data_IF_366209726991
#
_entry.id   IF_366209726991
#
_cell.length_a   1.000
_cell.length_b   1.000
_cell.length_c   1.000
_cell.angle_alpha   90.00
_cell.angle_beta   90.00
_cell.angle_gamma   90.00
#
_symmetry.space_group_name_H-M   'P 1'
#
loop_
_entity.id
_entity.type
_entity.pdbx_description
1 polymer ?
#
# COMPACT_ATOMS: atom_id res chain seq x y z
N UNK A 1 -8.80 -16.05 2.17
CA UNK A 1 -8.22 -14.72 1.65
C UNK A 1 -9.02 -13.47 1.63
N UNK A 2 -8.50 -12.91 2.73
CA UNK A 2 -8.80 -11.58 3.29
C UNK A 2 -8.17 -9.73 2.82
N UNK A 3 -8.97 -9.41 1.91
CA UNK A 3 -8.33 -7.86 1.24
C UNK A 3 -8.66 -7.06 2.14
N UNK A 4 -7.83 -5.62 1.66
CA UNK A 4 -8.37 -4.39 2.79
C UNK A 4 -7.74 -3.40 1.42
N UNK A 5 -8.60 -2.28 1.83
CA UNK A 5 -8.96 -1.74 0.85
C UNK A 5 -7.48 -0.21 1.43
N UNK A 6 -6.65 0.04 0.71
CA UNK A 6 -5.41 0.61 0.55
C UNK A 6 -5.27 2.11 -0.16
N UNK A 7 -4.95 2.82 -0.03
CA UNK A 7 -4.01 3.45 -1.11
C UNK A 7 -2.59 3.63 -0.58
N UNK A 8 -1.92 3.72 -2.18
CA UNK A 8 -0.53 3.58 -2.33
C UNK A 8 -0.12 4.65 -3.56
N UNK A 9 1.40 4.94 -3.44
CA UNK A 9 1.68 5.90 -4.26
C UNK A 9 2.88 5.02 -5.64
N UNK A 10 2.41 5.64 -6.65
CA UNK A 10 3.05 4.65 -7.63
C UNK A 10 4.16 5.50 -7.77
N UNK A 11 5.34 4.57 -7.76
CA UNK A 11 6.96 4.60 -8.00
C UNK A 11 7.63 4.02 -8.96
N UNK A 12 8.90 3.70 -9.30
CA UNK A 12 10.10 2.69 -9.80
C UNK A 12 10.24 1.55 -9.38
N UNK A 13 11.15 0.76 -9.94
CA UNK A 13 11.58 -0.17 -9.35
C UNK A 13 12.08 0.13 -7.95
N UNK A 14 13.09 0.97 -8.21
CA UNK A 14 14.20 1.58 -6.98
C UNK A 14 13.28 2.30 -5.54
N UNK A 15 11.67 2.24 -5.91
CA UNK A 15 10.73 2.87 -5.09
C UNK A 15 11.18 4.51 -5.25
N UNK A 16 11.84 5.41 -6.37
CA UNK A 16 11.64 6.67 -6.26
C UNK A 16 10.32 6.56 -6.60
N UNK A 17 9.29 7.62 -6.40
CA UNK A 17 8.31 8.47 -7.33
C UNK A 17 8.53 8.99 -7.89
N UNK A 18 8.43 8.20 -9.47
CA UNK A 18 8.56 8.82 -10.78
C UNK A 18 8.26 10.06 -11.01
N UNK A 19 9.06 10.87 -10.93
CA UNK A 19 9.39 12.94 -11.32
C UNK A 19 7.61 13.27 -10.42
N UNK A 20 7.97 13.16 -9.29
CA UNK A 20 7.11 14.05 -8.30
C UNK A 20 5.52 14.60 -8.54
N UNK A 21 5.08 14.51 -7.82
CA UNK A 21 4.21 14.92 -6.95
C UNK A 21 2.59 15.03 -7.44
N UNK A 22 2.70 14.64 -9.28
CA UNK A 22 1.38 14.91 -9.72
C UNK A 22 0.70 13.46 -9.79
N UNK A 23 1.07 12.46 -9.73
CA UNK A 23 0.97 10.99 -9.77
C UNK A 23 -0.45 10.93 -8.13
N UNK A 24 -1.59 10.75 -8.52
CA UNK A 24 -2.91 10.83 -7.26
C UNK A 24 -2.33 9.56 -6.90
N UNK A 25 -2.21 9.31 -5.33
CA UNK A 25 -2.51 7.94 -5.29
C UNK A 25 -3.29 7.14 -5.36
N UNK A 26 -3.19 6.16 -5.85
CA UNK A 26 -4.15 4.82 -6.01
C UNK A 26 -4.56 4.24 -5.00
N UNK A 27 -6.08 3.48 -5.39
CA UNK A 27 -6.69 2.69 -4.78
C UNK A 27 -6.92 1.60 -5.02
N UNK A 28 -6.56 0.40 -4.42
CA UNK A 28 -6.35 -0.96 -4.65
C UNK A 28 -7.23 -1.86 -3.45
N UNK A 29 -7.22 -3.16 -3.37
CA UNK A 29 -7.13 -4.06 -2.25
C UNK A 29 -6.08 -4.84 -2.09
N UNK A 30 -5.15 -4.70 -1.42
CA UNK A 30 -4.11 -5.57 -0.85
C UNK A 30 -4.60 -6.63 0.03
N UNK A 31 -3.84 -7.88 -0.22
CA UNK A 31 -4.16 -9.36 0.62
C UNK A 31 -3.28 -8.65 2.29
N UNK A 32 -3.88 -9.18 2.97
CA UNK A 32 -3.21 -9.06 4.58
C UNK A 32 -2.63 -9.85 4.42
N UNK A 33 -2.01 -10.98 3.64
CA UNK A 33 -0.94 -11.93 4.26
C UNK A 33 0.17 -11.10 3.19
N UNK A 34 0.72 -10.21 3.08
CA UNK A 34 1.30 -9.39 2.58
C UNK A 34 1.71 -8.10 3.46
N UNK A 35 1.10 -8.05 4.47
CA UNK A 35 1.02 -6.84 5.52
C UNK A 35 1.92 -7.59 6.91
N UNK A 36 3.21 -7.09 7.14
CA UNK A 36 4.11 -7.11 8.14
C UNK A 36 3.19 -6.17 9.69
N UNK A 37 2.77 -4.77 9.35
CA UNK A 37 2.04 -3.97 10.50
C UNK A 37 1.19 -2.97 9.94
N UNK A 38 0.33 -2.67 10.31
CA UNK A 38 -0.73 -1.44 10.81
C UNK A 38 -0.17 -0.74 11.86
N UNK A 39 0.25 0.49 11.55
CA UNK A 39 0.15 2.05 12.70
C UNK A 39 -0.37 2.95 11.93
N UNK A 40 -1.66 2.88 13.10
CA UNK A 40 -2.33 4.22 12.85
C UNK A 40 -3.19 4.16 11.49
N UNK A 41 -2.71 4.53 10.24
CA UNK A 41 -3.26 4.32 9.32
C UNK A 41 -2.11 3.71 8.08
N UNK A 42 -0.93 3.89 8.30
CA UNK A 42 0.30 3.67 7.39
C UNK A 42 0.04 1.57 7.92
N UNK A 43 0.72 1.38 6.43
CA UNK A 43 1.02 0.11 6.67
C UNK A 43 2.06 -0.52 6.18
N UNK A 44 3.10 -1.15 6.66
CA UNK A 44 4.19 -1.63 5.95
C UNK A 44 3.69 -3.18 5.95
N UNK A 45 4.56 -3.40 4.68
CA UNK A 45 4.61 -4.76 4.22
C UNK A 45 5.49 -5.87 4.74
N UNK A 46 5.63 -6.87 4.75
CA UNK A 46 6.27 -7.96 5.34
C UNK A 46 7.34 -8.24 4.20
N UNK A 47 7.35 -7.97 3.16
CA UNK A 47 8.73 -7.91 1.48
C UNK A 47 9.55 -6.43 1.75
N UNK A 48 9.25 -5.58 2.39
CA UNK A 48 9.92 -4.22 2.61
C UNK A 48 8.86 -3.07 2.21
N UNK A 49 9.13 -1.80 1.41
CA UNK A 49 8.63 -0.89 1.19
C UNK A 49 7.90 -0.77 -0.18
N UNK A 50 8.49 -1.21 -1.34
CA UNK A 50 8.21 -1.13 -2.55
C UNK A 50 6.73 -2.97 -2.97
N UNK A 51 6.04 -2.69 -3.50
CA UNK A 51 5.10 -4.00 -3.82
C UNK A 51 5.00 -3.64 -5.46
N UNK A 52 5.18 -4.78 -6.04
CA UNK A 52 5.22 -4.74 -7.63
C UNK A 52 3.38 -5.25 -7.39
N UNK A 53 2.51 -4.71 -8.33
CA UNK A 53 1.27 -5.58 -8.68
C UNK A 53 1.14 -4.96 -10.61
N UNK A 54 0.75 -6.03 -11.11
CA UNK A 54 0.22 -5.91 -12.44
C UNK A 54 1.04 -4.84 -13.49
N UNK A 55 3.05 -5.27 -12.59
CA UNK A 55 3.64 -4.31 -13.51
C UNK A 55 3.95 -3.33 -12.92
N UNK A 56 3.13 -2.63 -12.13
CA UNK A 56 3.36 -1.27 -11.83
C UNK A 56 4.64 -1.74 -9.97
N UNK A 57 4.59 -0.35 -9.68
CA UNK A 57 5.42 -0.70 -8.57
C UNK A 57 4.69 0.77 -7.60
N UNK A 58 4.60 0.23 -6.57
CA UNK A 58 3.99 1.39 -5.59
C UNK A 58 5.05 1.00 -3.64
N UNK A 59 4.22 2.42 -3.61
CA UNK A 59 5.05 2.52 -2.25
C UNK A 59 4.16 3.32 -1.32
N UNK A 60 4.52 3.91 0.20
CA UNK A 60 3.60 4.81 0.97
C UNK A 60 1.87 4.43 1.24
N UNK A 61 1.77 2.93 1.74
CA UNK A 61 0.79 2.14 1.78
C UNK A 61 -0.13 2.54 2.87
N UNK A 62 -1.25 3.19 2.95
CA UNK A 62 -2.32 3.54 3.90
C UNK A 62 -3.25 3.32 3.83
N UNK A 63 -3.96 2.51 4.78
CA UNK A 63 -5.08 2.58 5.05
C UNK A 63 -6.37 3.99 3.88
N UNK A 64 -7.08 3.24 3.23
CA UNK A 64 -8.10 3.99 2.71
C UNK A 64 -9.42 4.75 3.60
N UNK A 65 -9.62 3.45 4.97
CA UNK A 65 -10.84 3.48 5.52
C UNK A 65 -10.38 3.40 6.66
N UNK A 66 -11.03 4.11 8.11
CA UNK A 66 -10.54 3.57 9.05
C UNK A 66 -11.17 2.13 9.30
N UNK A 67 -10.04 1.09 9.23
CA UNK A 67 -10.78 -0.37 9.46
C UNK A 67 -11.39 -0.64 11.21
N UNK A 68 -12.09 -1.24 11.42
CA UNK A 68 -12.37 -1.77 12.77
C UNK A 68 -11.49 -2.90 12.91
N UNK A 69 -9.93 -2.75 13.90
CA UNK A 69 -9.37 -3.89 14.20
C UNK A 69 -10.00 -5.60 14.80
N UNK A 70 -11.09 -5.35 15.52
CA UNK A 70 -11.63 -6.32 16.03
C UNK A 70 -12.25 -7.05 15.04
N UNK A 71 -12.48 -6.78 13.98
CA UNK A 71 -13.10 -8.01 13.18
C UNK A 71 -12.39 -8.02 11.93
N UNK A 72 -10.96 -8.18 11.73
CA UNK A 72 -10.04 -8.69 10.55
C UNK A 72 -9.63 -10.03 10.70
#
# INVERSE_FOLDING_TARGET
MKFIKVVARPCDSQGNERRQQLSPQESFYLNIDLIGGISETRIMLKGGNILMLGGNYFTDFNLKDKIDFENL
#
